data_IF_725145304979
#
_entry.id   IF_725145304979
#
_cell.length_a   1.000
_cell.length_b   1.000
_cell.length_c   1.000
_cell.angle_alpha   90.00
_cell.angle_beta   90.00
_cell.angle_gamma   90.00
#
_symmetry.space_group_name_H-M   'P 1'
#
loop_
_entity.id
_entity.type
_entity.pdbx_description
1 polymer ?
#
# COMPACT_ATOMS: atom_id res chain seq x y z
N UNK A 1 -1.26 15.62 -12.02
CA UNK A 1 -2.07 15.81 -11.06
C UNK A 1 -3.20 14.26 -10.76
N UNK A 2 -4.07 14.25 -11.49
CA UNK A 2 -4.45 13.09 -11.18
C UNK A 2 -3.96 11.66 -11.97
N UNK A 3 -3.03 12.04 -12.73
CA UNK A 3 -2.12 10.68 -13.49
C UNK A 3 -1.21 10.26 -12.52
N UNK A 4 -0.93 10.84 -11.72
CA UNK A 4 0.16 10.39 -10.68
C UNK A 4 -0.17 9.59 -9.27
N UNK A 5 -1.75 10.14 -9.37
CA UNK A 5 -2.39 9.44 -8.36
C UNK A 5 -3.28 7.81 -8.76
N UNK A 6 -3.55 8.12 -10.20
CA UNK A 6 -3.99 6.84 -10.92
C UNK A 6 -3.04 5.56 -11.04
N UNK A 7 -2.04 6.19 -10.91
CA UNK A 7 -0.57 5.08 -11.59
C UNK A 7 -0.45 5.09 -10.18
N UNK A 8 -0.25 5.55 -8.89
CA UNK A 8 -0.20 4.79 -7.90
C UNK A 8 -1.46 3.93 -7.06
N UNK A 9 -2.64 4.74 -7.15
CA UNK A 9 -3.78 3.34 -7.10
C UNK A 9 -3.43 1.91 -8.15
N UNK A 10 -3.52 2.35 -9.26
CA UNK A 10 -3.19 0.84 -10.30
C UNK A 10 -2.21 0.01 -9.73
N UNK A 11 -1.32 0.87 -9.15
CA UNK A 11 0.23 0.12 -8.53
C UNK A 11 -0.65 -0.80 -7.47
N UNK A 12 -1.25 -0.11 -6.78
CA UNK A 12 -1.73 -0.78 -4.81
C UNK A 12 -2.79 -2.06 -5.63
N UNK A 13 -3.54 -1.91 -6.36
CA UNK A 13 -4.61 -2.58 -6.89
C UNK A 13 -3.94 -3.55 -7.55
N UNK A 14 -2.92 -3.42 -8.64
CA UNK A 14 -1.89 -4.53 -8.82
C UNK A 14 -0.96 -5.21 -7.73
N UNK A 15 -0.92 -4.60 -6.62
CA UNK A 15 -0.55 -5.19 -5.77
C UNK A 15 -1.09 -6.49 -4.32
N UNK A 16 -2.14 -5.72 -4.36
CA UNK A 16 -3.48 -6.74 -3.44
C UNK A 16 -4.71 -7.12 -4.17
N UNK A 17 -4.84 -7.33 -5.52
CA UNK A 17 -5.77 -7.80 -6.42
C UNK A 17 -4.96 -8.43 -7.34
N UNK A 18 -6.00 -9.77 -7.80
CA UNK A 18 -5.55 -10.60 -9.03
C UNK A 18 -5.89 -9.32 -10.67
N UNK A 19 -6.79 -9.08 -10.35
CA UNK A 19 -7.13 -7.69 -11.69
C UNK A 19 -7.66 -6.59 -11.17
N UNK A 20 -7.84 -5.50 -12.11
CA UNK A 20 -8.41 -4.48 -11.55
C UNK A 20 -9.67 -4.58 -11.27
N UNK A 21 -10.86 -5.67 -12.17
CA UNK A 21 -11.77 -5.91 -12.24
C UNK A 21 -12.35 -6.74 -11.18
N UNK A 22 -11.48 -7.80 -10.57
CA UNK A 22 -11.71 -8.15 -9.29
C UNK A 22 -12.28 -6.73 -7.98
N UNK A 23 -11.36 -5.44 -7.89
CA UNK A 23 -11.06 -4.60 -7.42
C UNK A 23 -12.28 -4.08 -7.44
N UNK A 24 -12.79 -3.24 -9.06
CA UNK A 24 -13.87 -2.43 -9.23
C UNK A 24 -15.25 -2.94 -8.89
N UNK A 25 -14.94 -4.17 -9.19
CA UNK A 25 -16.21 -5.37 -8.94
C UNK A 25 -17.04 -5.80 -7.69
N UNK A 26 -16.31 -5.89 -6.82
CA UNK A 26 -16.53 -5.99 -5.65
C UNK A 26 -16.20 -4.77 -4.63
N UNK A 27 -15.18 -3.85 -4.81
CA UNK A 27 -15.05 -2.29 -3.74
C UNK A 27 -16.22 -1.39 -4.46
N UNK A 28 -16.05 -1.10 -5.59
CA UNK A 28 -16.94 -0.30 -6.65
C UNK A 28 -18.48 -0.67 -6.85
N UNK A 29 -18.83 0.68 -6.79
CA UNK A 29 -20.42 0.40 -7.74
C UNK A 29 -20.24 0.85 -9.31
N UNK A 30 -19.24 0.74 -9.95
CA UNK A 30 -19.01 1.38 -11.38
C UNK A 30 -18.99 0.36 -12.46
N UNK A 31 -19.04 0.54 -13.78
CA UNK A 31 -18.65 -0.41 -14.75
C UNK A 31 -17.26 -0.15 -15.75
N UNK A 32 -17.10 -1.05 -15.89
CA UNK A 32 -15.60 -1.04 -16.47
C UNK A 32 -15.48 0.08 -17.45
N UNK A 33 -16.51 0.72 -18.25
CA UNK A 33 -16.43 2.17 -18.95
C UNK A 33 -16.22 3.03 -18.10
N UNK A 34 -16.80 2.97 -17.14
CA UNK A 34 -16.81 4.46 -15.98
C UNK A 34 -15.10 4.15 -15.60
N UNK A 35 -14.76 3.14 -15.09
CA UNK A 35 -13.53 2.84 -14.27
C UNK A 35 -12.26 2.96 -15.68
N UNK A 36 -12.75 2.60 -16.87
CA UNK A 36 -11.44 3.69 -17.88
C UNK A 36 -11.88 4.79 -18.21
N UNK A 37 -13.15 5.67 -18.24
CA UNK A 37 -13.45 7.04 -18.33
C UNK A 37 -12.80 7.51 -17.12
N UNK A 38 -12.50 7.31 -15.80
CA UNK A 38 -11.99 7.37 -14.45
C UNK A 38 -10.51 7.49 -15.29
N UNK A 39 -10.00 6.44 -15.39
CA UNK A 39 -8.58 6.56 -15.43
C UNK A 39 -8.04 7.01 -16.94
N UNK A 40 -9.06 8.20 -17.01
CA UNK A 40 -8.67 9.25 -18.48
C UNK A 40 -8.82 10.35 -18.24
N UNK A 41 -9.66 10.26 -16.92
CA UNK A 41 -9.49 12.02 -16.36
C UNK A 41 -11.33 12.42 -16.85
N UNK A 42 -11.71 11.75 -17.53
CA UNK A 42 -13.10 12.38 -18.16
C UNK A 42 -14.22 12.10 -17.46
N UNK A 43 -13.93 11.49 -16.26
CA UNK A 43 -15.12 11.33 -14.95
C UNK A 43 -14.67 11.51 -13.98
N UNK A 44 -15.13 12.02 -12.37
CA UNK A 44 -14.88 12.06 -11.13
C UNK A 44 -15.88 10.06 -10.40
N UNK A 45 -15.51 9.89 -9.78
CA UNK A 45 -16.14 8.81 -8.76
C UNK A 45 -17.07 9.89 -7.85
N UNK A 46 -17.95 8.93 -7.45
CA UNK A 46 -18.61 9.30 -6.25
C UNK A 46 -17.95 9.37 -5.06
N UNK A 47 -18.37 9.96 -3.99
CA UNK A 47 -17.86 10.42 -2.73
C UNK A 47 -18.03 8.75 -2.37
N UNK A 48 -18.37 7.84 -1.96
CA UNK A 48 -18.51 6.57 -1.80
C UNK A 48 -17.48 5.54 -2.18
N UNK A 49 -17.68 5.69 -3.68
CA UNK A 49 -16.23 5.42 -4.57
C UNK A 49 -15.12 5.68 -4.16
N UNK A 50 -14.80 6.98 -4.01
CA UNK A 50 -13.69 8.36 -3.50
C UNK A 50 -13.27 7.22 -2.63
N UNK A 51 -13.59 7.09 -1.32
CA UNK A 51 -13.66 6.76 -0.15
C UNK A 51 -12.95 5.10 -0.26
N UNK A 52 -13.32 4.42 -1.26
CA UNK A 52 -12.75 3.11 -1.51
C UNK A 52 -11.50 3.10 -1.77
N UNK A 53 -11.31 4.27 -3.03
CA UNK A 53 -9.73 4.58 -3.62
C UNK A 53 -9.18 4.67 -2.07
N UNK A 54 -9.37 5.66 -1.29
CA UNK A 54 -8.49 5.54 -0.14
C UNK A 54 -8.43 4.88 0.94
N UNK A 55 -9.09 4.01 1.13
CA UNK A 55 -9.23 2.95 1.89
C UNK A 55 -8.48 2.03 1.05
N UNK A 56 -7.47 1.91 0.20
CA UNK A 56 -6.47 1.20 -0.68
C UNK A 56 -5.55 1.39 0.62
N UNK A 57 -5.64 2.05 0.94
CA UNK A 57 -4.26 3.04 2.10
C UNK A 57 -4.50 2.90 3.56
N UNK A 58 -3.93 3.26 4.20
CA UNK A 58 -3.52 3.73 5.89
C UNK A 58 -4.11 5.03 5.73
N UNK A 59 -4.42 5.58 6.91
CA UNK A 59 -4.94 7.33 6.68
C UNK A 59 -3.19 7.83 6.53
N UNK A 60 -1.84 7.26 7.14
CA UNK A 60 -0.95 7.63 6.81
C UNK A 60 -0.13 7.34 5.62
N UNK A 61 -0.59 6.29 5.10
CA UNK A 61 0.11 6.03 3.75
C UNK A 61 -0.76 6.80 2.38
N UNK A 62 -1.67 7.06 2.76
CA UNK A 62 -3.13 8.58 1.77
C UNK A 62 -2.06 9.57 2.42
N UNK A 63 -1.75 9.95 3.30
CA UNK A 63 -1.14 11.61 3.47
C UNK A 63 0.06 11.55 2.89
N UNK A 64 1.07 10.33 2.26
CA UNK A 64 2.18 10.07 1.58
C UNK A 64 1.94 10.51 0.00
N UNK A 65 0.61 9.44 -0.06
CA UNK A 65 0.48 9.76 -1.70
C UNK A 65 -0.19 11.39 -2.10
N UNK A 66 -0.95 11.92 -1.51
CA UNK A 66 -0.94 13.64 -1.52
C UNK A 66 0.37 14.21 -1.57
N UNK A 67 1.14 13.28 -0.40
CA UNK A 67 2.51 14.54 -0.83
C UNK A 67 3.13 14.39 -1.63
N UNK A 68 3.01 12.80 -2.55
CA UNK A 68 3.82 12.81 -3.72
C UNK A 68 2.99 13.11 -4.96
N UNK A 69 1.87 13.32 -5.04
CA UNK A 69 0.76 14.15 -6.03
C UNK A 69 1.25 15.62 -5.69
N UNK A 70 1.46 15.78 -4.90
CA UNK A 70 1.75 17.60 -5.05
C UNK A 70 2.51 17.73 -5.34
N UNK A 71 3.89 16.82 -4.81
CA UNK A 71 5.24 16.95 -5.48
C UNK A 71 5.52 16.21 -7.00
N UNK A 72 4.52 15.71 -7.22
CA UNK A 72 4.46 15.46 -9.05
C UNK A 72 4.14 17.12 -9.80
N UNK A 73 3.37 17.97 -9.18
CA UNK A 73 3.32 19.35 -9.96
C UNK A 73 4.64 20.37 -9.77
N UNK A 74 5.43 20.00 -9.87
CA UNK A 74 6.74 20.31 -8.94
C UNK A 74 8.02 20.05 -9.52
N UNK A 75 8.09 18.59 -9.46
CA UNK A 75 9.07 17.86 -10.01
C UNK A 75 9.18 17.07 -10.82
N UNK A 76 8.95 16.98 -12.42
CA UNK A 76 9.39 16.48 -13.30
C UNK A 76 9.73 14.50 -13.18
N UNK A 77 10.72 14.25 -12.34
CA UNK A 77 11.29 13.69 -12.11
C UNK A 77 10.22 12.44 -11.14
N UNK A 78 9.57 12.98 -10.29
CA UNK A 78 7.82 12.84 -9.60
C UNK A 78 6.91 12.67 -10.08
N UNK A 79 6.91 13.18 -11.18
CA UNK A 79 5.54 13.49 -12.09
C UNK A 79 5.90 12.27 -13.34
N UNK A 80 7.40 11.88 -13.38
CA UNK A 80 7.65 11.07 -14.54
C UNK A 80 7.39 9.68 -13.15
N UNK A 81 8.12 9.59 -12.51
CA UNK A 81 7.73 7.90 -11.44
C UNK A 81 6.82 8.38 -9.94
N UNK A 82 6.10 8.71 -9.96
CA UNK A 82 5.29 8.65 -9.61
C UNK A 82 5.02 7.93 -8.25
N UNK A 83 5.27 6.01 -8.54
CA UNK A 83 5.00 5.05 -7.93
C UNK A 83 6.18 4.87 -7.21
N UNK A 84 7.39 5.00 -7.90
CA UNK A 84 8.68 4.93 -7.14
C UNK A 84 8.92 5.75 -6.20
N UNK A 85 8.61 7.03 -6.23
CA UNK A 85 8.61 8.36 -5.22
C UNK A 85 7.39 7.71 -3.98
N UNK A 86 6.48 7.00 -4.23
CA UNK A 86 6.05 6.78 -3.39
C UNK A 86 5.91 5.71 -2.64
N UNK A 87 6.87 4.68 -3.41
CA UNK A 87 7.14 3.54 -2.65
C UNK A 87 8.58 3.48 -1.86
N UNK A 88 9.38 5.14 -2.91
CA UNK A 88 10.63 5.13 -1.92
C UNK A 88 10.52 6.00 -0.21
N UNK A 89 10.15 6.73 -0.46
CA UNK A 89 9.37 7.66 0.94
C UNK A 89 8.39 6.41 2.02
N UNK A 90 7.61 5.86 1.20
CA UNK A 90 7.13 4.59 2.17
C UNK A 90 8.09 3.87 2.64
N UNK A 91 9.09 3.34 2.32
CA UNK A 91 10.59 2.83 2.76
C UNK A 91 11.10 3.56 3.62
N UNK A 92 11.31 4.82 3.29
CA UNK A 92 12.25 5.28 3.84
C UNK A 92 11.82 5.71 5.20
N UNK A 93 10.35 5.98 5.49
CA UNK A 93 9.65 6.21 7.13
C UNK A 93 9.48 4.82 7.46
N UNK A 94 8.86 4.04 7.05
CA UNK A 94 9.09 2.69 7.65
C UNK A 94 10.71 2.12 8.33
N UNK A 95 11.29 2.36 7.56
CA UNK A 95 12.93 1.64 8.25
C UNK A 95 13.26 3.29 8.81
N UNK A 96 12.96 4.09 9.11
CA UNK A 96 13.04 5.56 9.92
C UNK A 96 12.24 4.81 11.53
N UNK A 97 11.13 4.49 11.38
CA UNK A 97 9.98 4.06 12.76
C UNK A 97 10.99 2.99 12.92
N UNK A 98 10.89 1.73 12.20
CA UNK A 98 11.83 0.61 12.90
C UNK A 98 13.04 0.59 13.85
N UNK A 99 14.07 1.73 13.31
CA UNK A 99 15.31 2.33 13.30
C UNK A 99 14.73 2.80 14.87
N UNK A 100 13.87 4.05 15.18
CA UNK A 100 14.16 4.49 16.17
C UNK A 100 13.43 3.75 17.43
N UNK A 101 12.96 2.57 17.56
CA UNK A 101 13.18 1.25 18.31
C UNK A 101 11.74 1.87 18.77
N UNK A 102 10.70 2.61 18.52
CA UNK A 102 9.19 3.19 18.72
C UNK A 102 8.14 2.42 17.89
N UNK A 103 8.60 1.89 17.19
CA UNK A 103 8.01 1.23 16.29
C UNK A 103 7.16 -0.64 16.57
N UNK A 104 6.51 -0.83 16.67
CA UNK A 104 5.74 -2.11 16.85
C UNK A 104 5.61 -2.52 14.93
N UNK A 105 6.06 -3.80 14.71
CA UNK A 105 5.98 -4.92 14.07
C UNK A 105 5.06 -6.18 14.32
N UNK A 106 4.40 -6.45 13.30
CA UNK A 106 3.10 -7.51 13.13
C UNK A 106 2.80 -8.12 11.91
N UNK A 107 2.79 -9.19 11.72
CA UNK A 107 2.24 -10.18 10.63
C UNK A 107 0.40 -9.85 10.62
N UNK A 108 -0.30 -9.18 9.32
CA UNK A 108 -1.35 -9.14 9.39
C UNK A 108 -1.86 -10.50 9.12
N UNK A 109 -2.57 -10.92 10.58
CA UNK A 109 -3.54 -12.12 10.23
C UNK A 109 -4.92 -12.36 8.96
N UNK A 110 -4.61 -12.66 7.94
CA UNK A 110 -5.76 -12.59 7.14
C UNK A 110 -6.73 -13.76 7.62
N UNK A 111 -8.00 -13.40 7.58
CA UNK A 111 -9.03 -14.41 7.52
C UNK A 111 -9.42 -14.79 6.38
N UNK A 112 -9.14 -16.17 5.89
CA UNK A 112 -9.21 -16.72 4.72
C UNK A 112 -10.68 -16.13 4.16
N UNK A 113 -11.42 -16.29 4.86
CA UNK A 113 -12.89 -15.58 4.55
C UNK A 113 -13.50 -14.49 3.85
N UNK A 114 -12.41 -13.72 4.32
CA UNK A 114 -12.36 -11.88 3.87
C UNK A 114 -12.03 -11.87 2.43
N UNK A 115 -10.50 -12.62 2.02
CA UNK A 115 -9.69 -12.48 1.41
C UNK A 115 -10.51 -13.39 0.22
N UNK A 116 -10.85 -14.08 0.37
CA UNK A 116 -11.95 -14.76 -0.63
C UNK A 116 -13.00 -13.85 -1.33
N UNK A 117 -13.95 -13.41 -0.22
CA UNK A 117 -14.91 -12.60 -0.60
C UNK A 117 -14.71 -11.31 -0.77
N UNK A 118 -13.71 -10.57 -0.93
CA UNK A 118 -12.84 -9.29 -1.41
C UNK A 118 -12.07 -9.41 -2.35
N UNK A 119 -12.11 -10.88 -3.20
CA UNK A 119 -10.75 -10.95 -4.15
C UNK A 119 -9.47 -10.61 -3.96
N UNK A 120 -9.02 -10.66 -2.61
CA UNK A 120 -7.46 -10.38 -2.15
C UNK A 120 -6.61 -11.59 -2.65
N UNK A 121 -5.43 -11.06 -3.10
CA UNK A 121 -4.40 -12.10 -3.17
C UNK A 121 -4.08 -13.07 -1.97
N UNK A 122 -4.04 -14.50 -2.08
CA UNK A 122 -4.02 -15.17 -1.22
C UNK A 122 -2.67 -15.69 -0.77
N UNK A 123 -1.67 -14.99 -1.35
CA UNK A 123 -0.11 -15.73 -1.34
C UNK A 123 0.91 -14.02 -1.01
N UNK A 124 0.16 -13.21 -0.18
CA UNK A 124 0.52 -11.76 0.24
C UNK A 124 0.46 -12.19 1.53
N UNK A 125 1.33 -11.84 2.40
CA UNK A 125 1.57 -11.34 3.62
C UNK A 125 1.24 -9.96 3.61
N UNK A 126 0.51 -8.97 4.33
CA UNK A 126 0.99 -7.84 4.90
C UNK A 126 1.67 -7.77 6.39
N UNK A 127 2.58 -7.55 6.03
CA UNK A 127 3.80 -6.49 7.58
C UNK A 127 2.69 -5.15 7.88
N UNK A 128 2.48 -5.49 9.24
CA UNK A 128 2.18 -3.81 9.42
C UNK A 128 3.05 -3.20 10.44
N UNK A 129 3.16 -2.14 10.57
CA UNK A 129 4.23 -0.77 11.21
C UNK A 129 4.04 -0.30 11.92
N UNK A 130 3.14 -0.14 12.86
CA UNK A 130 2.50 0.58 14.10
C UNK A 130 3.37 1.78 14.89
N UNK A 131 3.00 3.10 14.47
CA UNK A 131 3.58 3.81 15.47
C UNK A 131 2.40 4.60 16.74
N UNK A 132 2.95 3.95 17.83
CA UNK A 132 1.82 4.63 18.30
C UNK A 132 2.03 6.22 19.53
N UNK A 133 1.22 6.96 19.45
CA UNK A 133 1.04 7.94 20.17
C UNK A 133 1.41 8.00 21.84
N UNK A 134 1.30 7.39 22.09
CA UNK A 134 0.23 6.32 23.43
C UNK A 134 -0.88 7.35 23.71
N UNK A 135 -1.57 7.62 22.86
CA UNK A 135 -2.92 7.80 22.85
C UNK A 135 -3.91 7.15 22.30
N UNK A 136 -4.67 7.01 23.34
CA UNK A 136 -6.10 6.24 22.41
C UNK A 136 -5.81 5.36 21.40
N UNK A 137 -6.86 4.94 20.23
CA UNK A 137 -6.13 4.03 19.39
C UNK A 137 -5.46 4.96 18.34
N UNK A 138 -4.90 6.11 18.56
CA UNK A 138 -4.39 6.85 17.82
C UNK A 138 -2.63 6.08 17.19
N UNK A 139 -2.75 6.23 16.23
CA UNK A 139 -1.39 5.39 15.63
C UNK A 139 -1.04 5.83 14.30
N UNK A 140 -0.15 5.92 13.60
CA UNK A 140 0.15 5.81 12.54
C UNK A 140 0.66 4.36 11.81
N UNK A 141 0.28 3.84 10.89
CA UNK A 141 0.42 2.83 10.41
C UNK A 141 1.06 2.50 8.93
N UNK A 142 1.98 1.82 8.33
CA UNK A 142 2.52 1.53 6.96
C UNK A 142 2.33 0.05 6.99
N UNK A 143 1.94 -0.36 5.76
CA UNK A 143 1.38 -1.74 5.48
C UNK A 143 2.22 -2.39 4.23
N UNK A 144 3.19 -3.07 4.55
CA UNK A 144 3.99 -3.66 3.40
C UNK A 144 3.67 -4.91 2.73
N UNK A 145 3.52 -5.22 1.75
CA UNK A 145 3.10 -6.28 0.98
C UNK A 145 3.84 -7.24 0.71
N UNK A 146 4.15 -8.84 1.54
CA UNK A 146 5.52 -9.01 1.60
C UNK A 146 4.76 -10.50 0.60
N UNK A 147 5.77 -11.09 -0.18
CA UNK A 147 5.36 -12.94 -0.63
C UNK A 147 5.46 -13.48 1.11
N UNK A 148 4.57 -14.50 0.74
CA UNK A 148 4.24 -15.28 1.73
C UNK A 148 5.05 -16.22 2.25
N UNK A 149 6.22 -16.52 1.36
CA UNK A 149 7.66 -17.74 1.57
C UNK A 149 8.29 -16.51 2.84
N UNK A 150 8.51 -15.17 2.56
CA UNK A 150 9.24 -14.52 3.88
C UNK A 150 8.34 -14.72 5.54
N UNK A 151 7.08 -14.49 5.76
CA UNK A 151 7.24 -15.02 7.05
C UNK A 151 7.09 -16.43 7.20
N UNK A 152 6.90 -17.13 6.12
CA UNK A 152 7.46 -18.65 6.73
C UNK A 152 8.89 -18.97 7.06
N UNK A 153 10.02 -18.14 6.23
CA UNK A 153 11.08 -17.78 6.26
C UNK A 153 11.86 -17.58 8.16
N UNK A 154 10.91 -16.56 7.80
CA UNK A 154 10.82 -15.50 9.57
C UNK A 154 10.92 -16.67 10.77
N UNK A 155 9.88 -17.44 10.26
CA UNK A 155 8.89 -18.04 11.39
C UNK A 155 9.84 -19.79 11.78
N UNK A 156 10.81 -19.98 10.57
CA UNK A 156 11.26 -21.35 10.37
C UNK A 156 12.86 -20.70 11.18
N UNK A 157 13.43 -19.75 10.19
CA UNK A 157 14.54 -19.19 11.71
C UNK A 157 14.74 -18.48 12.74
N UNK A 158 13.44 -18.68 13.26
CA UNK A 158 13.08 -17.71 14.34
C UNK A 158 13.94 -16.53 14.36
N UNK A 159 14.19 -15.73 13.65
CA UNK A 159 14.37 -14.53 13.37
C UNK A 159 13.73 -13.31 14.40
N UNK A 160 14.58 -12.72 15.37
CA UNK A 160 13.35 -11.68 15.23
C UNK A 160 12.80 -10.85 13.83
N UNK A 161 11.63 -10.54 14.41
CA UNK A 161 10.88 -9.45 13.14
C UNK A 161 11.53 -8.18 12.65
N UNK A 162 12.33 -7.81 13.76
CA UNK A 162 12.79 -6.16 13.73
C UNK A 162 14.32 -6.36 13.07
N UNK A 163 14.41 -7.48 13.45
CA UNK A 163 15.95 -7.59 12.87
C UNK A 163 16.02 -8.01 11.30
N UNK A 164 15.18 -8.82 10.91
CA UNK A 164 14.66 -9.36 9.42
C UNK A 164 14.43 -8.22 8.76
N UNK A 165 13.63 -7.21 9.51
CA UNK A 165 13.51 -6.04 8.77
C UNK A 165 14.38 -5.37 8.10
N UNK A 166 15.48 -4.98 9.31
CA UNK A 166 16.77 -4.19 9.12
C UNK A 166 17.48 -4.98 8.14
N UNK A 167 17.85 -6.04 7.80
CA UNK A 167 19.06 -6.80 7.08
C UNK A 167 18.25 -6.96 5.95
N UNK A 168 17.09 -7.40 5.29
CA UNK A 168 16.53 -7.95 3.87
C UNK A 168 15.62 -6.94 3.49
N UNK A 169 14.82 -5.96 4.22
CA UNK A 169 13.56 -5.10 3.44
C UNK A 169 14.39 -4.39 1.98
N UNK A 170 15.63 -4.22 1.81
CA UNK A 170 16.22 -3.14 0.53
C UNK A 170 16.33 -4.49 -0.40
N UNK A 171 16.43 -5.40 -0.28
CA UNK A 171 16.82 -6.65 -1.52
C UNK A 171 15.12 -7.08 -2.19
N UNK A 172 14.40 -7.12 -1.11
CA UNK A 172 13.09 -7.47 -1.38
C UNK A 172 11.79 -6.18 -2.14
N UNK A 173 12.23 -4.83 -2.02
CA UNK A 173 11.63 -3.44 -2.62
C UNK A 173 12.12 -3.05 -3.58
N UNK A 174 12.84 -3.53 -4.50
CA UNK A 174 13.46 -2.99 -5.57
C UNK A 174 11.96 -3.03 -6.24
N UNK A 175 11.35 -2.17 -7.06
CA UNK A 175 10.37 -1.64 -8.34
C UNK A 175 10.93 -2.26 -9.01
N UNK A 176 10.23 -3.40 -9.24
CA UNK A 176 10.48 -4.04 -11.01
C UNK A 176 9.68 -3.09 -12.10
N UNK A 177 10.48 -2.81 -13.26
CA UNK A 177 10.09 -2.16 -14.18
C UNK A 177 9.35 -2.72 -15.00
#
# INVERSE_FOLDING_TARGET
MQEALIQIVLYTIKENYHTEKDFYSSQLSISQENWQRWKEGEISLKPKDEQAIISLFTDYEWMLVQKVIRNATFFPEVETHPVEEYLGIKFHVAKKWVNSGTAELAFQQENEKETISQHRKKNSTVLKIDMNYDFWSYKDRIELSLPGIIQQQIETEKQDLLEWFKENIEDHYVVQE
#
